data_IF_725248544084
#
_entry.id   IF_725248544084
#
_cell.length_a   1.000
_cell.length_b   1.000
_cell.length_c   1.000
_cell.angle_alpha   90.00
_cell.angle_beta   90.00
_cell.angle_gamma   90.00
#
_symmetry.space_group_name_H-M   'P 1'
#
loop_
_entity.id
_entity.type
_entity.pdbx_description
1 polymer ?
#
# COMPACT_ATOMS: atom_id res chain seq x y z
N UNK A 1 56.01 34.71 8.29
CA UNK A 1 55.59 34.08 7.27
C UNK A 1 55.19 32.42 6.65
N UNK A 2 56.77 32.01 6.68
CA UNK A 2 56.70 30.92 6.33
C UNK A 2 56.24 29.65 7.34
N UNK A 3 56.70 30.00 8.45
CA UNK A 3 56.41 29.28 9.86
C UNK A 3 55.06 29.27 10.14
N UNK A 4 54.19 30.19 10.05
CA UNK A 4 52.52 29.90 10.08
C UNK A 4 51.78 28.85 9.03
N UNK A 5 52.58 28.84 7.65
CA UNK A 5 52.09 28.57 6.94
C UNK A 5 52.52 26.59 7.19
N UNK A 6 53.18 26.00 7.74
CA UNK A 6 53.81 24.98 7.50
C UNK A 6 52.87 24.31 8.78
N UNK A 7 52.23 25.10 10.09
CA UNK A 7 51.76 24.84 10.71
C UNK A 7 49.89 24.92 10.46
N UNK A 8 49.32 25.68 9.63
CA UNK A 8 48.27 25.13 8.95
C UNK A 8 48.28 24.22 8.14
N UNK A 9 49.16 23.83 7.19
CA UNK A 9 49.81 22.43 6.49
C UNK A 9 49.44 21.02 7.33
N UNK A 10 50.33 21.17 8.83
CA UNK A 10 50.26 20.19 9.53
C UNK A 10 48.65 20.06 10.16
N UNK A 11 48.25 21.28 10.05
CA UNK A 11 46.80 21.27 10.72
C UNK A 11 45.60 20.49 9.84
N UNK A 12 45.66 20.64 8.50
CA UNK A 12 45.67 20.21 7.51
C UNK A 12 45.87 18.93 6.81
N UNK A 13 46.51 18.34 8.00
CA UNK A 13 46.70 16.53 7.00
C UNK A 13 46.63 16.21 8.71
N UNK A 14 46.44 16.74 9.55
CA UNK A 14 46.14 16.03 10.70
C UNK A 14 44.09 15.86 10.59
N UNK A 15 43.39 16.91 10.02
CA UNK A 15 41.80 16.74 9.42
C UNK A 15 42.01 15.24 8.63
N UNK A 16 43.26 15.94 7.64
CA UNK A 16 42.65 14.59 6.70
C UNK A 16 42.60 13.15 7.05
N UNK A 17 43.75 13.15 8.05
CA UNK A 17 43.40 11.49 8.94
C UNK A 17 42.27 11.11 9.48
N UNK A 18 41.61 11.66 10.18
CA UNK A 18 40.31 12.04 10.50
C UNK A 18 39.07 11.28 9.84
N UNK A 19 39.32 10.77 8.14
CA UNK A 19 38.22 9.71 7.64
C UNK A 19 38.57 8.83 9.11
N UNK A 20 37.76 8.54 9.39
CA UNK A 20 37.82 7.03 10.40
C UNK A 20 37.20 5.99 9.40
N UNK A 21 38.15 5.09 9.37
CA UNK A 21 37.40 4.22 8.84
C UNK A 21 36.07 3.67 9.52
N UNK A 22 34.53 3.99 8.79
CA UNK A 22 33.81 3.99 9.17
C UNK A 22 33.70 1.81 9.35
N UNK A 23 33.74 1.31 10.56
CA UNK A 23 33.79 -0.15 10.40
C UNK A 23 32.89 -0.56 9.64
N UNK A 24 32.47 -0.92 8.42
CA UNK A 24 32.08 -1.63 7.08
C UNK A 24 32.13 -3.11 7.67
N UNK A 25 30.93 -3.90 7.30
CA UNK A 25 30.66 -5.06 7.51
C UNK A 25 30.18 -5.46 5.80
N UNK A 26 31.49 -6.07 5.02
CA UNK A 26 31.16 -6.65 3.86
C UNK A 26 30.27 -7.89 3.67
N UNK A 27 29.61 -8.09 2.85
CA UNK A 27 29.36 -9.87 3.08
C UNK A 27 28.49 -9.96 1.54
N UNK A 28 28.29 -11.67 1.45
CA UNK A 28 28.08 -11.83 -0.24
C UNK A 28 26.77 -13.25 0.22
N UNK A 29 26.08 -12.84 -0.22
CA UNK A 29 24.68 -14.10 -0.61
C UNK A 29 24.85 -14.75 -1.60
N UNK A 30 25.02 -16.30 -1.10
CA UNK A 30 25.16 -17.17 -2.31
C UNK A 30 23.56 -18.36 -1.99
N UNK A 31 23.86 -18.98 -2.91
CA UNK A 31 23.02 -19.81 -3.13
C UNK A 31 23.69 -21.73 -2.96
N UNK A 32 23.34 -22.63 -2.49
CA UNK A 32 23.56 -23.67 -2.00
C UNK A 32 24.65 -24.55 -3.39
N UNK A 33 24.60 -23.76 -4.43
CA UNK A 33 25.66 -24.18 -5.40
C UNK A 33 26.75 -23.19 -5.87
N UNK A 34 26.78 -22.13 -4.31
CA UNK A 34 27.87 -21.18 -4.27
C UNK A 34 27.77 -19.95 -5.67
N UNK A 35 26.34 -19.82 -6.06
CA UNK A 35 26.11 -19.14 -6.98
C UNK A 35 25.62 -17.84 -6.43
N UNK A 36 26.60 -16.23 -6.46
CA UNK A 36 25.55 -14.86 -6.22
C UNK A 36 23.72 -14.65 -6.19
N UNK A 37 23.27 -14.46 -5.28
CA UNK A 37 21.99 -14.19 -5.68
C UNK A 37 21.35 -12.72 -5.06
N UNK A 38 21.45 -12.15 -6.47
CA UNK A 38 20.95 -10.39 -6.45
C UNK A 38 19.67 -10.31 -5.28
N UNK A 39 19.82 -8.74 -5.25
CA UNK A 39 18.37 -8.49 -4.96
C UNK A 39 17.54 -8.85 -3.39
N UNK A 40 18.76 -10.00 -2.69
CA UNK A 40 18.28 -9.88 -1.13
C UNK A 40 18.14 -9.37 -0.46
N UNK A 41 16.87 -8.67 0.13
CA UNK A 41 16.92 -7.77 1.11
C UNK A 41 17.35 -8.49 2.46
N UNK A 42 18.04 -7.46 3.16
CA UNK A 42 18.93 -7.76 4.29
C UNK A 42 18.41 -6.81 5.87
N UNK A 43 17.69 -7.21 6.60
CA UNK A 43 17.07 -6.64 7.57
C UNK A 43 17.59 -6.85 8.89
N UNK A 44 18.12 -5.21 9.73
CA UNK A 44 18.50 -5.60 11.25
C UNK A 44 17.01 -5.89 12.05
N UNK A 45 17.46 -6.68 13.07
CA UNK A 45 15.99 -6.74 14.01
C UNK A 45 14.89 -7.00 12.88
N UNK A 46 14.44 -7.73 11.90
CA UNK A 46 13.47 -7.77 11.08
C UNK A 46 12.16 -6.59 10.60
N UNK A 47 13.09 -5.62 11.03
CA UNK A 47 11.76 -4.20 10.67
C UNK A 47 12.89 -3.12 10.14
N UNK A 48 14.16 -3.45 9.85
CA UNK A 48 14.61 -2.37 9.54
C UNK A 48 15.47 -2.70 8.26
N UNK A 49 15.19 -2.00 6.92
CA UNK A 49 15.99 -3.04 5.69
C UNK A 49 17.62 -1.87 5.97
N UNK A 50 18.64 -2.58 6.09
CA UNK A 50 19.81 -1.88 5.81
C UNK A 50 20.40 -2.11 4.87
N UNK A 51 20.33 -3.13 4.31
CA UNK A 51 21.17 -3.32 2.66
C UNK A 51 20.21 -3.63 2.02
N UNK A 52 20.65 -4.21 0.40
CA UNK A 52 20.51 -5.29 -0.50
C UNK A 52 21.66 -5.66 -1.61
N UNK A 53 21.42 -7.19 -1.72
CA UNK A 53 22.42 -7.15 -2.84
C UNK A 53 22.40 -7.02 -4.14
N UNK A 54 23.43 -6.29 -4.85
CA UNK A 54 24.15 -6.48 -6.23
C UNK A 54 23.96 -7.26 -6.76
N UNK A 55 24.04 -7.48 -7.71
CA UNK A 55 24.30 -8.69 -8.97
C UNK A 55 25.67 -9.37 -8.91
N UNK A 56 26.44 -9.31 -7.89
CA UNK A 56 27.78 -10.65 -7.43
C UNK A 56 27.12 -10.78 -6.03
N UNK A 57 25.92 -10.35 -5.48
CA UNK A 57 25.05 -10.65 -4.53
C UNK A 57 25.95 -10.08 -2.90
N UNK A 58 26.92 -9.06 -3.23
CA UNK A 58 27.36 -8.24 -2.53
C UNK A 58 26.51 -7.12 -1.46
N UNK A 59 26.74 -7.13 0.16
CA UNK A 59 25.97 -6.39 0.36
C UNK A 59 26.87 -5.63 1.71
N UNK A 60 26.40 -4.39 2.14
CA UNK A 60 27.57 -3.85 3.12
C UNK A 60 26.73 -3.35 4.27
N UNK A 61 26.98 -3.33 5.38
CA UNK A 61 26.53 -2.66 6.54
C UNK A 61 26.81 -1.63 7.27
N UNK A 62 26.63 -0.42 7.78
CA UNK A 62 27.14 0.51 8.09
C UNK A 62 27.20 0.36 9.94
N UNK A 63 28.13 0.50 10.68
CA UNK A 63 28.62 0.39 12.08
C UNK A 63 27.50 -1.14 12.79
N UNK A 64 27.82 -2.14 12.18
CA UNK A 64 27.11 -3.24 12.55
C UNK A 64 27.54 -3.54 14.44
N UNK A 65 26.97 -4.27 15.34
CA UNK A 65 27.48 -4.39 16.28
C UNK A 65 26.74 -6.04 16.67
N UNK A 66 27.86 -6.49 17.63
CA UNK A 66 28.00 -7.93 17.81
C UNK A 66 26.51 -8.03 18.02
N UNK A 67 26.02 -9.63 18.30
CA UNK A 67 24.73 -9.53 19.06
C UNK A 67 23.94 -9.22 18.04
N UNK A 68 23.44 -8.40 16.74
CA UNK A 68 22.33 -8.00 16.32
C UNK A 68 21.94 -9.34 15.55
N UNK A 69 20.98 -9.19 15.27
CA UNK A 69 20.50 -10.22 14.42
C UNK A 69 19.80 -9.78 12.77
N UNK A 70 20.51 -10.06 12.14
CA UNK A 70 20.08 -9.85 10.65
C UNK A 70 19.15 -10.96 9.78
N UNK A 71 18.16 -10.55 9.07
CA UNK A 71 17.46 -11.57 8.52
C UNK A 71 17.35 -11.06 7.04
N UNK A 72 17.81 -12.34 6.13
CA UNK A 72 18.25 -12.49 4.76
C UNK A 72 16.79 -12.81 4.03
N UNK A 73 16.28 -11.76 3.17
CA UNK A 73 14.94 -12.45 2.50
C UNK A 73 15.05 -11.86 0.92
N UNK A 74 14.45 -13.03 0.27
CA UNK A 74 14.61 -13.11 -1.25
C UNK A 74 12.87 -14.27 -1.87
N UNK A 75 12.69 -13.57 -2.75
CA UNK A 75 11.27 -14.24 -3.46
C UNK A 75 11.64 -15.44 -3.47
N UNK A 76 12.61 -16.21 -4.21
CA UNK A 76 13.16 -17.43 -4.51
C UNK A 76 14.08 -18.60 -3.14
N UNK A 77 14.40 -17.70 -2.12
CA UNK A 77 15.34 -18.51 -1.24
C UNK A 77 14.65 -18.51 -0.23
N UNK A 78 15.05 -19.39 1.04
CA UNK A 78 14.14 -19.34 2.29
C UNK A 78 14.77 -17.97 3.28
N UNK A 79 13.61 -17.32 3.56
CA UNK A 79 15.18 -16.67 5.04
C UNK A 79 15.95 -17.00 5.39
N UNK A 80 16.88 -16.35 5.65
CA UNK A 80 18.22 -16.65 6.65
C UNK A 80 17.94 -15.68 7.56
N UNK A 81 18.03 -16.08 9.27
CA UNK A 81 18.68 -14.78 9.94
C UNK A 81 20.28 -15.58 10.35
N UNK A 82 20.93 -14.62 10.97
CA UNK A 82 22.19 -14.72 11.37
C UNK A 82 22.41 -13.44 12.38
N UNK A 83 23.10 -14.07 13.29
CA UNK A 83 23.37 -13.18 14.59
C UNK A 83 24.90 -13.21 14.19
N UNK A 84 24.95 -11.68 14.12
CA UNK A 84 26.86 -11.04 13.96
C UNK A 84 27.90 -11.34 15.30
N UNK A 85 28.54 -12.28 15.39
CA UNK A 85 29.34 -12.44 16.12
C UNK A 85 30.86 -11.35 16.59
N UNK A 86 31.16 -11.34 17.23
CA UNK A 86 32.76 -10.58 17.24
C UNK A 86 33.76 -11.01 16.17
N UNK A 87 33.77 -12.20 15.96
CA UNK A 87 34.80 -12.29 14.56
C UNK A 87 34.38 -11.70 13.48
N UNK A 88 32.90 -11.76 12.91
CA UNK A 88 32.03 -11.18 12.07
C UNK A 88 32.73 -9.63 11.48
N UNK A 89 33.52 -8.80 12.83
CA UNK A 89 33.38 -7.54 12.88
C UNK A 89 34.81 -7.33 12.79
N UNK A 90 35.64 -8.83 12.95
CA UNK A 90 37.05 -8.21 12.46
C UNK A 90 37.94 -8.47 10.84
N UNK A 91 37.06 -7.99 9.97
CA UNK A 91 37.62 -8.02 8.87
C UNK A 91 37.58 -9.26 7.72
N UNK A 92 37.03 -9.98 7.96
CA UNK A 92 36.41 -11.12 6.79
C UNK A 92 35.19 -10.61 6.16
N UNK A 93 34.75 -11.53 4.70
CA UNK A 93 33.66 -10.70 4.28
C UNK A 93 32.90 -11.87 5.01
N UNK A 94 31.58 -11.85 5.18
CA UNK A 94 30.93 -12.54 5.88
C UNK A 94 29.77 -13.60 4.60
N UNK A 95 29.79 -14.67 4.82
CA UNK A 95 29.50 -15.75 3.62
C UNK A 95 27.96 -15.75 4.05
N UNK A 96 26.77 -15.31 3.28
CA UNK A 96 25.48 -15.73 3.98
C UNK A 96 24.65 -16.87 2.54
N UNK A 97 24.42 -18.06 2.97
CA UNK A 97 24.05 -19.21 1.89
C UNK A 97 22.31 -19.70 2.34
N UNK A 98 21.76 -18.82 1.20
CA UNK A 98 20.17 -19.57 1.31
C UNK A 98 19.90 -20.20 0.51
N UNK A 99 19.41 -21.19 1.37
CA UNK A 99 18.69 -22.73 0.22
C UNK A 99 17.32 -22.03 -0.33
N UNK A 100 16.89 -22.81 -1.73
CA UNK A 100 16.32 -22.80 -2.55
C UNK A 100 14.95 -22.77 -1.43
N UNK A 101 14.14 -21.75 -2.10
CA UNK A 101 12.45 -22.10 -1.44
C UNK A 101 12.00 -23.52 -2.07
N UNK A 102 12.38 -24.80 -1.76
CA UNK A 102 10.99 -26.05 -2.14
C UNK A 102 9.65 -25.50 -1.96
N UNK A 103 8.81 -24.44 -3.11
CA UNK A 103 7.60 -24.65 -2.82
C UNK A 103 7.41 -26.34 -3.02
N UNK A 104 7.27 -27.36 -2.60
CA UNK A 104 6.36 -28.15 -2.34
C UNK A 104 4.92 -27.21 -2.77
N UNK A 105 4.81 -27.31 -4.05
CA UNK A 105 3.49 -27.09 -4.66
C UNK A 105 2.34 -28.09 -3.75
N UNK A 106 2.46 -27.94 -2.75
CA UNK A 106 1.11 -28.61 -1.89
C UNK A 106 0.22 -28.59 -3.23
N UNK A 107 0.01 -29.72 -3.80
CA UNK A 107 -1.35 -29.54 -5.04
C UNK A 107 -2.49 -29.22 -4.16
N UNK A 108 -2.35 -28.11 -3.87
CA UNK A 108 -4.35 -27.62 -3.85
C UNK A 108 -4.87 -27.74 -4.63
N UNK A 109 -5.62 -28.35 -4.59
CA UNK A 109 -6.83 -29.25 -5.28
C UNK A 109 -7.29 -27.13 -5.68
N UNK A 110 -6.95 -26.86 -6.86
CA UNK A 110 -7.54 -25.86 -6.67
C UNK A 110 -9.22 -25.95 -7.33
N UNK A 111 -9.50 -26.42 -6.84
CA UNK A 111 -11.29 -26.51 -6.71
C UNK A 111 -11.68 -25.10 -7.70
N UNK A 112 -11.69 -24.72 -8.97
CA UNK A 112 -12.17 -23.61 -9.30
C UNK A 112 -11.80 -22.23 -9.85
N UNK A 113 -11.07 -21.74 -8.34
CA UNK A 113 -10.99 -20.52 -7.81
C UNK A 113 -9.18 -20.14 -8.24
N UNK A 114 -8.46 -20.42 -9.52
CA UNK A 114 -7.05 -19.84 -9.94
C UNK A 114 -7.34 -18.64 -10.71
N UNK A 115 -6.91 -17.47 -10.53
CA UNK A 115 -6.72 -16.42 -11.09
C UNK A 115 -6.50 -16.53 -12.60
N UNK A 116 -7.47 -15.56 -13.00
CA UNK A 116 -7.63 -15.59 -14.53
C UNK A 116 -7.69 -14.39 -15.25
N UNK A 117 -6.71 -14.58 -16.34
CA UNK A 117 -6.75 -12.81 -16.67
C UNK A 117 -8.59 -12.79 -17.63
N UNK A 118 -8.65 -11.31 -16.53
CA UNK A 118 -9.86 -10.68 -17.31
C UNK A 118 -9.44 -9.52 -18.16
N UNK A 119 -8.29 -9.12 -18.28
CA UNK A 119 -7.98 -8.25 -19.77
C UNK A 119 -6.39 -8.56 -19.73
N UNK A 120 -5.72 -8.52 -21.21
CA UNK A 120 -4.70 -8.67 -21.53
C UNK A 120 -4.58 -8.27 -22.95
N UNK A 121 -3.63 -7.34 -23.24
CA UNK A 121 -3.53 -6.50 -24.63
C UNK A 121 -1.60 -6.80 -24.65
N UNK A 122 -1.71 -7.64 -26.45
CA UNK A 122 -0.73 -7.78 -26.62
C UNK A 122 0.49 -6.64 -26.71
N UNK A 123 -0.16 -5.52 -26.74
CA UNK A 123 1.12 -4.41 -27.15
C UNK A 123 0.64 -3.36 -25.83
N UNK A 124 -0.04 -3.22 -25.57
CA UNK A 124 -0.54 -2.35 -23.96
C UNK A 124 -0.17 -2.55 -23.05
N UNK A 125 0.04 -1.88 -21.98
CA UNK A 125 0.44 -2.02 -20.30
C UNK A 125 -1.21 -1.50 -19.79
N UNK A 126 -1.60 -2.11 -18.84
CA UNK A 126 -2.37 -1.96 -17.85
C UNK A 126 -2.17 -0.73 -16.88
N UNK A 127 -2.24 0.34 -16.65
CA UNK A 127 -1.78 1.07 -16.08
C UNK A 127 -2.74 1.17 -14.55
N UNK A 128 -3.90 1.57 -14.88
CA UNK A 128 -5.03 1.56 -13.82
C UNK A 128 -6.09 0.42 -14.09
N UNK A 129 -6.68 0.85 -13.03
CA UNK A 129 -8.54 0.41 -13.26
C UNK A 129 -9.21 0.80 -12.25
N UNK A 130 -10.26 1.19 -12.40
CA UNK A 130 -11.52 1.45 -11.24
C UNK A 130 -12.44 0.54 -11.37
N UNK A 131 -13.59 -0.41 -10.40
CA UNK A 131 -14.79 -0.47 -10.76
C UNK A 131 -16.01 0.54 -10.29
N UNK A 132 -16.58 0.72 -11.60
CA UNK A 132 -17.58 1.58 -11.47
C UNK A 132 -19.53 0.75 -11.46
N UNK A 133 -20.01 1.23 -11.14
CA UNK A 133 -21.40 0.65 -11.15
C UNK A 133 -22.06 -0.19 -12.29
N UNK A 134 -21.36 0.23 -13.49
CA UNK A 134 -22.02 -0.48 -14.76
C UNK A 134 -20.54 -1.30 -15.69
N UNK A 135 -19.63 -1.30 -14.87
CA UNK A 135 -18.20 -2.13 -15.63
C UNK A 135 -17.15 -1.57 -14.99
N UNK A 136 -16.08 -2.06 -15.86
CA UNK A 136 -14.71 -1.60 -15.05
C UNK A 136 -13.66 -1.18 -16.15
N UNK A 137 -13.49 -0.14 -15.59
CA UNK A 137 -13.23 1.15 -16.71
C UNK A 137 -11.38 0.92 -16.34
N UNK A 138 -10.72 0.93 -17.01
CA UNK A 138 -8.81 0.99 -17.55
C UNK A 138 -8.20 1.30 -18.42
N UNK A 139 -7.11 2.46 -18.03
CA UNK A 139 -6.14 2.32 -18.57
C UNK A 139 -5.18 1.33 -19.43
N UNK A 140 -5.45 1.64 -20.83
CA UNK A 140 -4.37 0.51 -21.51
C UNK A 140 -3.01 1.54 -22.11
N UNK A 141 -2.07 1.58 -21.82
CA UNK A 141 -1.20 2.13 -22.37
C UNK A 141 -0.17 1.73 -22.96
N UNK A 142 -0.15 2.61 -23.84
CA UNK A 142 1.29 2.37 -25.37
C UNK A 142 1.94 3.99 -25.35
N UNK A 143 2.61 4.02 -25.35
CA UNK A 143 3.69 5.15 -25.55
C UNK A 143 3.28 6.53 -26.47
N UNK A 144 2.53 6.71 -27.61
CA UNK A 144 1.59 7.43 -27.65
C UNK A 144 0.60 7.05 -28.27
N UNK A 145 -0.49 5.96 -27.80
CA UNK A 145 -1.75 5.80 -27.85
C UNK A 145 -2.01 4.89 -26.99
N UNK A 146 -2.73 6.01 -26.01
CA UNK A 146 -3.13 5.48 -24.18
C UNK A 146 -4.91 5.54 -24.94
N UNK A 147 -5.11 4.16 -24.19
CA UNK A 147 -6.57 3.96 -24.38
C UNK A 147 -7.31 4.02 -22.98
N UNK A 148 -8.38 4.54 -22.70
CA UNK A 148 -9.43 4.36 -21.54
C UNK A 148 -10.77 3.22 -22.07
N UNK A 149 -10.52 2.68 -21.35
CA UNK A 149 -11.68 1.47 -22.01
C UNK A 149 -12.94 1.14 -20.82
N UNK A 150 -14.23 1.18 -21.40
CA UNK A 150 -14.84 0.70 -20.23
C UNK A 150 -15.13 -0.95 -20.87
N UNK A 151 -15.02 -1.72 -19.99
CA UNK A 151 -15.48 -3.11 -20.09
C UNK A 151 -16.81 -3.67 -19.08
N UNK A 152 -17.48 -4.74 -19.69
CA UNK A 152 -18.49 -5.14 -19.03
C UNK A 152 -17.95 -5.69 -17.93
N UNK A 153 -19.02 -6.30 -16.90
CA UNK A 153 -18.59 -7.44 -15.78
C UNK A 153 -18.35 -8.92 -16.30
N UNK A 154 -18.78 -9.11 -17.62
CA UNK A 154 -18.53 -9.69 -18.37
C UNK A 154 -17.34 -9.77 -19.14
N UNK A 155 -16.22 -8.93 -19.10
CA UNK A 155 -15.22 -8.27 -19.78
C UNK A 155 -15.33 -8.24 -21.19
N UNK A 156 -16.20 -7.78 -21.86
CA UNK A 156 -16.39 -7.11 -23.55
C UNK A 156 -16.37 -6.02 -23.11
N UNK A 157 -15.42 -5.55 -24.46
CA UNK A 157 -15.65 -3.90 -24.01
C UNK A 157 -16.83 -3.41 -24.95
N UNK A 158 -17.24 -2.69 -24.28
CA UNK A 158 -18.46 -1.49 -24.47
C UNK A 158 -17.78 -0.21 -25.02
N UNK A 159 -17.08 0.45 -24.67
CA UNK A 159 -16.76 1.67 -24.93
C UNK A 159 -15.28 1.93 -24.71
N UNK A 160 -14.23 2.74 -25.76
CA UNK A 160 -13.27 3.02 -25.97
C UNK A 160 -12.85 4.31 -26.51
N UNK A 161 -11.87 5.36 -25.84
CA UNK A 161 -11.42 6.41 -25.83
C UNK A 161 -10.37 6.72 -25.87
N UNK A 162 -9.52 7.15 -27.12
CA UNK A 162 -8.29 7.09 -27.01
C UNK A 162 -8.16 8.54 -26.45
N UNK A 163 -6.80 8.40 -25.32
CA UNK A 163 -6.68 9.26 -24.38
C UNK A 163 -4.90 10.13 -24.21
N UNK A 164 -5.05 11.30 -23.97
CA UNK A 164 -3.38 11.43 -23.80
C UNK A 164 -2.53 10.71 -23.51
N UNK A 165 -1.37 10.02 -23.26
CA UNK A 165 -0.78 9.64 -22.41
C UNK A 165 -0.02 10.20 -21.17
N UNK A 166 -0.53 11.15 -20.88
CA UNK A 166 -0.28 12.15 -19.54
C UNK A 166 -1.33 11.44 -18.88
N UNK A 167 -2.36 11.09 -19.03
CA UNK A 167 -3.39 10.09 -18.19
C UNK A 167 -2.84 9.01 -17.64
N UNK A 168 -2.89 8.60 -16.50
CA UNK A 168 -2.24 7.26 -15.57
C UNK A 168 -2.80 7.05 -15.12
N UNK A 169 -3.70 7.25 -14.03
CA UNK A 169 -4.69 6.72 -12.85
C UNK A 169 -6.37 7.60 -13.23
N UNK A 170 -6.62 6.20 -12.52
CA UNK A 170 -8.30 7.00 -12.48
C UNK A 170 -8.69 6.76 -10.88
N UNK A 171 -9.61 7.95 -10.45
CA UNK A 171 -10.59 7.79 -9.49
C UNK A 171 -11.99 8.01 -9.44
N UNK A 172 -12.61 6.60 -8.78
CA UNK A 172 -13.99 6.93 -8.58
C UNK A 172 -14.12 7.87 -7.67
N UNK A 173 -15.09 8.69 -7.60
CA UNK A 173 -15.22 9.87 -6.41
C UNK A 173 -16.57 8.82 -5.57
N UNK A 174 -16.81 9.65 -4.35
CA UNK A 174 -18.24 9.44 -3.54
C UNK A 174 -19.24 8.90 -4.53
N UNK A 175 -19.36 10.18 -5.50
CA UNK A 175 -21.02 10.29 -6.15
C UNK A 175 -20.55 9.06 -7.04
N UNK A 176 -19.71 8.41 -7.49
CA UNK A 176 -19.58 7.39 -8.28
C UNK A 176 -18.92 7.69 -9.92
N UNK A 177 -18.92 9.09 -10.02
CA UNK A 177 -18.21 9.77 -11.29
C UNK A 177 -16.38 9.42 -11.34
N UNK A 178 -16.41 8.53 -12.68
CA UNK A 178 -15.27 8.67 -12.52
C UNK A 178 -14.50 9.69 -13.28
N UNK A 179 -12.76 9.69 -12.88
CA UNK A 179 -12.24 10.96 -13.30
C UNK A 179 -10.55 10.37 -13.65
N UNK A 180 -10.15 10.69 -14.72
CA UNK A 180 -8.95 10.46 -15.71
C UNK A 180 -7.96 11.44 -14.97
N UNK A 181 -6.96 11.15 -13.95
CA UNK A 181 -6.31 11.74 -13.74
C UNK A 181 -4.82 11.99 -14.06
N UNK A 182 -3.96 13.06 -14.71
CA UNK A 182 -2.25 13.34 -14.96
C UNK A 182 -1.87 13.76 -13.92
N UNK A 183 -0.08 14.03 -14.40
CA UNK A 183 0.11 14.90 -12.97
C UNK A 183 0.05 16.43 -12.90
N UNK A 184 -0.73 17.09 -13.62
CA UNK A 184 -1.24 18.41 -13.93
C UNK A 184 -2.55 18.44 -14.09
N UNK A 185 -2.98 17.85 -14.05
CA UNK A 185 -5.13 17.83 -14.28
C UNK A 185 -5.78 16.81 -14.26
N UNK A 186 -7.27 16.48 -14.05
CA UNK A 186 -7.92 15.79 -13.92
C UNK A 186 -9.08 16.20 -14.95
N UNK A 187 -9.60 14.87 -15.47
CA UNK A 187 -10.62 15.06 -15.90
C UNK A 187 -11.89 13.99 -15.83
N UNK A 188 -13.12 14.66 -15.74
CA UNK A 188 -14.19 13.92 -15.52
C UNK A 188 -14.52 13.74 -16.68
N UNK A 189 -15.16 11.95 -16.51
CA UNK A 189 -15.70 10.63 -17.45
C UNK A 189 -17.20 11.28 -17.72
N UNK A 190 -17.32 11.35 -19.07
CA UNK A 190 -18.70 11.83 -19.19
C UNK A 190 -19.45 10.66 -20.73
N UNK A 191 -20.71 10.79 -21.22
CA UNK A 191 -21.09 9.56 -22.02
C UNK A 191 -22.20 10.23 -22.26
N UNK A 192 -22.22 10.61 -23.86
CA UNK A 192 -23.27 10.72 -24.66
C UNK A 192 -24.25 10.11 -24.62
N UNK A 193 -25.76 10.32 -25.16
CA UNK A 193 -26.70 9.48 -24.54
C UNK A 193 -27.49 8.96 -25.92
N UNK A 194 -27.99 8.34 -26.34
CA UNK A 194 -29.00 7.83 -27.03
C UNK A 194 -30.71 8.60 -26.48
N UNK A 195 -31.40 8.53 -27.70
CA UNK A 195 -32.96 8.65 -27.87
C UNK A 195 -33.52 7.92 -26.32
N UNK A 196 -32.92 6.35 -26.16
CA UNK A 196 -33.58 5.81 -25.37
C UNK A 196 -32.95 5.67 -23.82
N UNK A 197 -31.81 6.78 -23.80
CA UNK A 197 -31.16 7.10 -22.54
C UNK A 197 -29.57 5.51 -22.62
N UNK A 198 -29.34 5.28 -23.68
CA UNK A 198 -28.59 4.17 -22.98
C UNK A 198 -26.89 5.10 -23.60
N UNK A 199 -25.89 4.46 -22.68
CA UNK A 199 -24.45 5.27 -23.32
C UNK A 199 -24.19 5.52 -24.63
N UNK A 200 -23.65 6.34 -25.10
CA UNK A 200 -23.01 5.78 -26.23
C UNK A 200 -21.57 6.33 -26.92
N UNK A 201 -20.96 7.38 -26.63
CA UNK A 201 -19.79 7.77 -27.10
C UNK A 201 -19.71 8.34 -25.69
N UNK A 202 -18.34 8.07 -25.62
CA UNK A 202 -17.59 8.49 -24.26
C UNK A 202 -16.61 9.19 -24.39
N UNK A 203 -17.05 10.77 -23.17
CA UNK A 203 -16.01 11.69 -23.58
C UNK A 203 -14.98 12.06 -22.21
N UNK A 204 -14.15 13.06 -22.52
CA UNK A 204 -13.69 13.86 -21.16
C UNK A 204 -14.23 15.03 -21.08
N UNK A 205 -14.94 15.42 -19.63
CA UNK A 205 -15.29 17.04 -19.67
C UNK A 205 -13.61 17.78 -19.75
N UNK A 206 -13.95 18.79 -19.81
CA UNK A 206 -13.17 20.19 -19.79
C UNK A 206 -11.84 19.77 -18.48
N UNK A 207 -10.59 19.66 -18.41
CA UNK A 207 -9.66 19.19 -17.39
C UNK A 207 -9.58 20.46 -16.32
N UNK A 208 -9.71 20.29 -15.39
CA UNK A 208 -9.10 20.91 -13.97
C UNK A 208 -7.75 21.01 -13.11
N UNK A 209 -7.19 21.78 -12.84
CA UNK A 209 -6.00 21.64 -11.98
C UNK A 209 -6.35 20.85 -11.22
N UNK A 210 -5.35 19.97 -10.97
CA UNK A 210 -5.15 18.63 -9.79
C UNK A 210 -5.26 19.39 -8.63
N UNK A 211 -4.33 20.70 -8.75
CA UNK A 211 -4.66 21.46 -6.97
C UNK A 211 -5.88 21.81 -6.74
N UNK A 212 -7.19 21.93 -7.83
CA UNK A 212 -8.38 22.34 -7.92
C UNK A 212 -9.26 20.79 -7.33
N UNK A 213 -8.86 19.89 -7.91
CA UNK A 213 -9.35 18.71 -7.99
C UNK A 213 -9.28 18.05 -6.59
N UNK A 214 -7.87 18.11 -6.08
CA UNK A 214 -7.35 17.69 -4.64
C UNK A 214 -8.07 18.49 -3.94
N UNK A 215 -8.51 20.24 -3.72
CA UNK A 215 -9.42 21.04 -2.99
C UNK A 215 -10.58 20.55 -2.83
N UNK A 216 -11.07 19.79 -4.05
CA UNK A 216 -12.70 19.43 -4.26
C UNK A 216 -12.82 18.40 -3.21
N UNK A 217 -11.87 16.73 -3.66
CA UNK A 217 -12.42 15.57 -3.45
C UNK A 217 -11.69 15.40 -2.62
N UNK A 218 -10.34 15.69 -2.10
CA UNK A 218 -9.29 15.25 -1.20
C UNK A 218 -9.58 15.24 0.31
N UNK A 219 -10.62 16.07 0.85
CA UNK A 219 -11.06 16.06 2.23
C UNK A 219 -12.23 15.08 2.09
N UNK A 220 -13.24 14.43 1.02
CA UNK A 220 -14.43 13.75 1.78
C UNK A 220 -13.78 12.65 1.83
N UNK A 221 -13.81 11.87 2.70
CA UNK A 221 -13.60 10.16 2.90
C UNK A 221 -14.87 9.38 2.37
N UNK A 222 -16.14 10.04 2.74
CA UNK A 222 -17.40 9.08 2.49
C UNK A 222 -18.74 10.21 2.32
N UNK A 223 -19.37 9.35 1.50
CA UNK A 223 -20.89 10.56 1.23
C UNK A 223 -21.69 9.25 1.41
N UNK A 224 -22.85 10.07 1.63
CA UNK A 224 -24.58 9.29 1.61
C UNK A 224 -25.65 10.38 0.49
N UNK A 225 -26.79 10.16 0.45
CA UNK A 225 -27.82 10.83 0.09
C UNK A 225 -27.95 12.38 0.68
N UNK A 226 -27.48 12.13 1.94
CA UNK A 226 -27.53 13.49 2.89
C UNK A 226 -26.65 13.85 3.68
N UNK A 227 -25.38 13.53 3.49
CA UNK A 227 -24.60 14.52 4.25
C UNK A 227 -23.04 13.98 3.38
N UNK A 228 -22.03 14.64 3.52
CA UNK A 228 -20.36 14.71 2.98
C UNK A 228 -19.83 14.25 4.41
N UNK A 229 -18.70 13.16 4.46
CA UNK A 229 -17.86 12.93 5.63
C UNK A 229 -16.85 13.35 5.27
N UNK A 230 -15.75 13.99 5.50
CA UNK A 230 -14.81 15.23 5.61
C UNK A 230 -13.68 14.64 6.43
N UNK A 231 -12.88 14.12 6.49
CA UNK A 231 -11.35 13.87 6.67
C UNK A 231 -10.58 14.67 7.12
N UNK A 232 -9.66 15.38 8.34
CA UNK A 232 -8.56 16.42 8.58
C UNK A 232 -8.03 15.34 9.56
N UNK A 233 -6.52 15.18 9.32
CA UNK A 233 -5.93 15.06 10.21
C UNK A 233 -4.64 16.73 10.67
N UNK A 234 -4.09 16.08 12.00
CA UNK A 234 -3.98 17.23 12.77
C UNK A 234 -2.63 16.07 13.53
N UNK A 235 -1.38 17.15 14.34
CA UNK A 235 -0.62 16.72 14.96
C UNK A 235 -0.16 15.52 14.26
N UNK A 236 1.03 16.08 13.00
CA UNK A 236 1.75 15.52 12.15
C UNK A 236 0.98 13.89 11.58
N UNK A 237 -0.38 13.66 11.75
CA UNK A 237 -0.81 12.66 11.18
C UNK A 237 -1.32 11.26 12.10
N UNK A 238 -1.37 12.07 13.91
CA UNK A 238 -1.28 11.23 14.79
C UNK A 238 -3.14 12.08 15.24
N UNK A 239 -3.34 12.66 15.01
CA UNK A 239 -4.75 12.85 15.44
C UNK A 239 -5.89 13.30 13.65
N UNK A 240 -7.09 12.51 13.98
CA UNK A 240 -7.82 12.99 12.90
C UNK A 240 -9.26 12.81 13.29
N UNK A 241 -9.77 13.97 12.43
CA UNK A 241 -11.25 14.41 12.77
C UNK A 241 -11.69 13.77 11.76
N UNK A 242 -12.87 13.28 12.14
CA UNK A 242 -14.32 13.41 10.53
C UNK A 242 -15.27 14.26 11.20
N UNK A 243 -15.51 15.09 10.09
CA UNK A 243 -16.38 16.07 10.28
C UNK A 243 -17.80 15.40 9.35
N UNK A 244 -19.32 15.88 9.86
CA UNK A 244 -20.31 15.47 9.37
C UNK A 244 -20.48 16.87 8.45
N UNK A 245 -21.12 16.57 6.79
CA UNK A 245 -21.47 18.32 6.44
C UNK A 245 -22.62 18.20 5.82
N UNK A 246 -23.51 18.88 5.68
CA UNK A 246 -24.45 18.99 4.84
C UNK A 246 -24.43 19.76 3.83
N UNK A 247 -25.36 18.78 2.59
CA UNK A 247 -24.72 19.29 0.71
C UNK A 247 -25.22 20.61 1.18
N UNK A 248 -25.82 21.35 1.54
CA UNK A 248 -26.11 22.65 1.77
C UNK A 248 -24.64 23.82 2.59
N UNK A 249 -23.73 23.13 3.16
CA UNK A 249 -22.87 23.87 3.92
C UNK A 249 -23.24 24.02 5.47
N UNK A 250 -24.70 24.22 5.67
CA UNK A 250 -25.42 25.21 6.43
C UNK A 250 -25.08 24.20 7.90
N UNK A 251 -24.79 23.04 7.96
CA UNK A 251 -24.50 22.29 9.48
C UNK A 251 -23.11 21.67 8.81
N UNK A 252 -22.40 21.70 9.66
CA UNK A 252 -21.20 20.66 10.33
C UNK A 252 -20.97 20.58 11.73
N UNK A 253 -20.57 19.08 11.73
CA UNK A 253 -20.48 18.59 13.11
C UNK A 253 -19.56 17.91 13.52
N UNK A 254 -18.63 17.54 14.65
CA UNK A 254 -18.03 16.79 14.10
C UNK A 254 -18.41 14.92 14.98
N UNK A 255 -17.78 14.13 13.62
CA UNK A 255 -19.13 13.05 13.79
C UNK A 255 -17.91 12.22 14.94
N UNK A 256 -16.63 12.47 14.83
CA UNK A 256 -15.27 11.56 15.59
C UNK A 256 -13.86 12.30 15.58
N UNK A 257 -13.11 11.92 16.47
CA UNK A 257 -11.89 12.31 16.79
C UNK A 257 -11.31 10.97 17.33
N UNK A 258 -10.38 10.66 16.69
CA UNK A 258 -9.55 9.93 16.79
C UNK A 258 -7.83 10.35 17.18
N UNK A 259 -7.14 9.61 18.16
CA UNK A 259 -5.67 10.14 18.28
C UNK A 259 -5.02 8.75 19.03
N UNK A 260 -3.80 8.55 18.07
CA UNK A 260 -2.53 7.87 18.71
C UNK A 260 -2.38 8.20 20.17
N UNK A 261 -3.02 8.33 21.04
CA UNK A 261 -1.93 9.08 22.00
C UNK A 261 -0.86 8.36 22.78
N UNK A 262 -0.19 7.20 22.36
CA UNK A 262 1.05 6.65 22.80
C UNK A 262 1.55 7.02 21.70
N UNK A 263 2.01 7.04 19.93
CA UNK A 263 2.49 7.93 19.68
C UNK A 263 2.54 9.55 20.01
N UNK A 264 1.77 10.10 20.06
CA UNK A 264 1.70 11.45 20.60
C UNK A 264 2.52 11.91 21.72
N UNK A 265 2.19 10.88 22.46
CA UNK A 265 3.26 10.92 23.72
C UNK A 265 4.39 10.81 23.61
N UNK A 266 4.97 9.67 22.91
CA UNK A 266 6.24 9.55 22.47
C UNK A 266 6.52 10.27 21.04
N UNK A 267 5.86 10.56 20.61
CA UNK A 267 6.43 11.92 19.60
C UNK A 267 6.84 13.04 20.85
N UNK A 268 6.25 13.56 21.97
CA UNK A 268 6.38 14.97 22.67
C UNK A 268 7.57 14.76 24.07
N UNK A 269 7.41 13.33 24.05
CA UNK A 269 8.95 13.24 24.76
C UNK A 269 9.86 13.08 24.19
N UNK A 270 9.93 12.71 22.85
CA UNK A 270 11.27 12.36 22.25
C UNK A 270 11.07 13.87 21.06
N UNK A 271 10.51 15.05 21.99
CA UNK A 271 10.98 16.40 20.79
C UNK A 271 12.37 16.48 21.20
N UNK A 272 13.02 16.09 21.79
CA UNK A 272 14.76 16.80 22.28
C UNK A 272 15.56 15.24 20.36
N UNK A 273 14.41 14.47 20.23
CA UNK A 273 15.21 13.45 20.10
C UNK A 273 15.07 13.89 18.08
N UNK A 274 16.45 13.65 17.56
CA UNK A 274 16.46 14.78 15.82
C UNK A 274 15.57 13.49 15.00
N UNK A 275 15.89 12.44 15.38
CA UNK A 275 15.36 11.23 14.34
C UNK A 275 13.37 11.55 14.23
N UNK A 276 12.75 11.94 15.10
CA UNK A 276 11.43 12.09 15.61
C UNK A 276 11.01 13.74 14.86
N UNK A 277 11.80 14.31 15.65
CA UNK A 277 11.62 16.00 14.88
C UNK A 277 12.04 15.84 13.19
N UNK A 278 12.82 15.10 12.60
CA UNK A 278 13.19 14.77 11.01
C UNK A 278 11.64 14.21 10.79
N UNK A 279 11.63 13.27 10.83
CA UNK A 279 10.09 12.33 10.39
C UNK A 279 8.87 13.08 10.57
N UNK A 280 8.68 14.21 11.34
CA UNK A 280 7.77 14.54 11.88
C UNK A 280 7.32 16.02 10.66
N UNK A 281 8.29 16.22 10.41
CA UNK A 281 8.62 17.96 9.50
C UNK A 281 8.87 17.31 8.01
N UNK A 282 9.59 16.41 7.69
CA UNK A 282 9.79 15.79 6.71
C UNK A 282 8.96 14.39 5.56
N UNK A 283 8.72 13.77 6.74
CA UNK A 283 7.63 12.16 6.64
C UNK A 283 6.34 12.33 7.15
N UNK A 284 5.38 13.25 7.02
CA UNK A 284 5.15 13.19 8.33
C UNK A 284 3.72 12.41 7.96
N UNK A 285 3.45 11.50 6.25
CA UNK A 285 3.12 10.49 5.88
C UNK A 285 3.27 9.48 6.93
N UNK A 286 4.47 9.44 7.45
CA UNK A 286 4.90 8.08 7.58
C UNK A 286 4.17 7.96 8.96
N UNK A 287 4.06 8.91 10.16
CA UNK A 287 3.44 9.00 11.17
C UNK A 287 1.77 8.60 11.56
N UNK A 288 1.28 8.88 10.30
CA UNK A 288 -0.48 8.90 9.99
C UNK A 288 -1.13 7.38 10.18
N UNK A 289 -2.09 7.98 11.09
CA UNK A 289 -2.90 6.97 11.77
C UNK A 289 -3.58 6.74 10.51
N UNK A 290 -4.23 5.13 10.23
CA UNK A 290 -5.25 4.96 9.07
C UNK A 290 -6.45 4.29 10.05
N UNK A 291 -7.43 4.60 9.49
CA UNK A 291 -8.98 4.93 10.51
C UNK A 291 -9.97 4.69 8.84
N UNK A 292 -9.71 4.28 7.89
CA UNK A 292 -10.54 4.52 6.86
C UNK A 292 -12.73 4.66 6.97
N UNK A 293 -12.71 4.91 6.59
CA UNK A 293 -14.34 5.14 6.22
C UNK A 293 -14.75 4.78 4.68
N UNK A 294 -16.07 3.99 4.81
CA UNK A 294 -16.74 3.42 3.59
C UNK A 294 -18.37 3.91 4.11
N UNK A 295 -18.79 4.31 2.73
CA UNK A 295 -20.23 4.51 2.93
C UNK A 295 -21.01 2.69 1.75
N UNK A 296 -21.78 2.14 2.98
CA UNK A 296 -23.19 1.17 1.71
C UNK A 296 -24.15 1.30 2.37
N UNK A 297 -24.66 1.53 0.89
CA UNK A 297 -26.29 1.72 1.30
C UNK A 297 -26.46 3.02 2.87
N UNK A 298 -26.43 4.07 2.43
CA UNK A 298 -26.94 4.90 3.11
C UNK A 298 -26.09 4.89 4.68
N UNK A 299 -25.25 3.92 4.93
CA UNK A 299 -24.77 3.99 5.98
C UNK A 299 -23.36 4.14 5.98
N UNK A 300 -22.26 4.68 7.21
CA UNK A 300 -21.26 5.05 7.28
C UNK A 300 -20.20 3.54 8.35
N UNK A 301 -19.35 3.29 7.71
CA UNK A 301 -18.34 2.34 8.46
C UNK A 301 -17.54 3.17 8.69
N UNK A 302 -16.63 3.67 10.09
CA UNK A 302 -15.62 3.75 10.10
C UNK A 302 -14.83 3.09 10.80
N UNK A 303 -13.62 2.35 10.62
CA UNK A 303 -12.80 1.41 11.03
C UNK A 303 -11.55 2.35 11.69
N UNK A 304 -12.02 2.47 13.06
CA UNK A 304 -11.09 3.00 14.28
C UNK A 304 -9.87 2.06 14.81
N UNK A 305 -8.74 1.76 13.75
CA UNK A 305 -8.09 0.57 14.40
C UNK A 305 -7.10 1.61 15.63
N UNK A 306 -7.00 2.54 15.67
CA UNK A 306 -6.00 3.15 16.85
C UNK A 306 -7.30 2.35 17.88
N UNK A 307 -8.30 2.81 18.06
CA UNK A 307 -9.14 2.12 19.33
C UNK A 307 -9.66 1.30 19.22
N UNK A 308 -9.00 0.38 18.23
CA UNK A 308 -10.11 -0.89 18.41
C UNK A 308 -11.51 -1.33 17.82
N UNK A 309 -12.20 -0.05 16.96
CA UNK A 309 -13.10 -0.23 17.04
C UNK A 309 -13.59 -0.30 15.40
N UNK A 310 -15.02 -0.63 15.21
CA UNK A 310 -15.37 -0.24 13.99
C UNK A 310 -16.89 0.41 14.41
N UNK A 311 -17.15 1.49 13.90
CA UNK A 311 -18.32 2.25 14.47
C UNK A 311 -19.27 2.70 13.46
N UNK A 312 -20.50 2.76 13.47
CA UNK A 312 -21.52 2.34 12.42
C UNK A 312 -22.31 3.45 12.57
N UNK A 313 -22.57 4.66 11.40
CA UNK A 313 -23.71 5.53 11.64
C UNK A 313 -24.24 5.54 10.63
N UNK A 314 -25.65 6.44 10.90
CA UNK A 314 -26.58 6.47 9.55
C UNK A 314 -26.49 6.96 8.10
N UNK A 315 -27.43 7.43 8.34
CA UNK A 315 -26.95 7.97 6.62
C UNK A 315 -26.99 10.05 7.14
N UNK A 316 -27.34 10.51 8.39
CA UNK A 316 -27.24 11.66 8.39
C UNK A 316 -26.01 11.83 9.86
N UNK A 317 -25.26 10.54 9.82
CA UNK A 317 -24.31 10.43 10.98
C UNK A 317 -24.10 10.22 12.14
N UNK A 318 -25.49 9.90 12.40
CA UNK A 318 -25.96 9.48 13.89
C UNK A 318 -24.97 7.99 13.94
N UNK A 319 -24.75 7.44 14.93
CA UNK A 319 -24.08 6.59 15.72
C UNK A 319 -25.36 5.15 15.68
N UNK A 320 -25.29 4.26 15.70
CA UNK A 320 -25.98 3.02 15.82
C UNK A 320 -25.51 2.09 16.44
N UNK A 321 -24.11 1.52 15.84
CA UNK A 321 -23.77 0.34 16.75
C UNK A 321 -22.05 0.73 16.52
N UNK A 322 -21.45 -0.11 17.79
CA UNK A 322 -19.92 0.06 17.44
C UNK A 322 -19.39 -1.51 17.75
N UNK A 323 -18.51 -2.36 17.39
CA UNK A 323 -17.92 -3.93 17.02
C UNK A 323 -16.92 -3.46 17.45
N UNK A 324 -15.84 -4.41 17.89
CA UNK A 324 -14.47 -5.10 17.85
C UNK A 324 -13.78 -4.62 16.64
N UNK A 325 -12.93 -4.68 16.47
CA UNK A 325 -11.62 -4.27 15.52
C UNK A 325 -10.15 -5.26 16.08
N UNK A 326 -9.99 -7.07 15.96
CA UNK A 326 -8.89 -7.24 16.52
C UNK A 326 -8.36 -7.90 15.44
N UNK A 327 -8.35 -7.93 14.15
CA UNK A 327 -7.96 -9.34 13.23
C UNK A 327 -6.76 -8.55 13.13
N UNK A 328 -6.39 -7.17 12.86
CA UNK A 328 -4.96 -6.48 12.55
C UNK A 328 -3.79 -6.80 13.80
N UNK A 329 -4.74 -7.74 14.76
CA UNK A 329 -3.48 -7.53 16.01
C UNK A 329 -3.34 -9.03 16.19
N UNK A 330 -2.09 -9.43 17.35
CA UNK A 330 -1.64 -10.36 17.22
C UNK A 330 -0.90 -10.85 19.07
N UNK A 331 -1.11 -12.06 19.51
CA UNK A 331 -0.37 -11.72 21.10
C UNK A 331 0.97 -11.68 20.78
N UNK A 332 1.54 -10.71 21.15
CA UNK A 332 3.13 -11.03 21.70
C UNK A 332 3.35 -12.51 22.45
N UNK A 333 4.85 -12.59 22.53
CA UNK A 333 5.05 -13.62 23.66
C UNK A 333 5.39 -13.02 25.08
N UNK A 334 4.96 -11.73 25.07
CA UNK A 334 5.20 -11.49 26.53
C UNK A 334 3.76 -11.26 27.21
N UNK A 335 2.50 -11.38 26.34
CA UNK A 335 1.21 -11.73 26.39
C UNK A 335 0.30 -10.23 25.88
N UNK A 336 1.63 -9.17 25.47
CA UNK A 336 0.85 -7.90 25.39
C UNK A 336 -0.15 -8.04 23.72
N UNK A 337 -1.16 -7.84 23.86
CA UNK A 337 -1.38 -7.64 21.98
C UNK A 337 -0.73 -6.31 21.21
N UNK A 338 -0.18 -6.43 20.03
CA UNK A 338 0.35 -5.91 19.40
C UNK A 338 0.07 -6.00 17.98
N UNK A 339 -0.08 -4.64 16.86
CA UNK A 339 -0.21 -4.67 15.69
C UNK A 339 0.35 -6.06 15.02
N UNK A 340 -0.40 -6.53 13.91
CA UNK A 340 0.22 -7.72 13.06
C UNK A 340 1.31 -7.26 11.68
N UNK A 341 2.84 -7.09 11.78
CA UNK A 341 3.49 -6.71 11.12
C UNK A 341 3.13 -6.79 9.48
N UNK A 342 2.50 -8.19 9.53
CA UNK A 342 2.26 -8.90 8.18
C UNK A 342 1.32 -8.00 7.42
N UNK A 343 0.49 -6.94 8.40
CA UNK A 343 -0.94 -6.56 7.88
C UNK A 343 -0.53 -5.30 7.19
N UNK A 344 -1.32 -4.53 6.12
CA UNK A 344 -0.44 -3.51 5.24
C UNK A 344 -1.22 -2.62 5.41
N UNK A 345 -2.11 -2.31 6.59
CA UNK A 345 -3.32 -1.50 6.83
C UNK A 345 -3.89 -0.74 5.51
N UNK A 346 -4.81 -1.76 4.71
CA UNK A 346 -5.32 -1.52 3.48
C UNK A 346 -6.42 -2.58 3.58
N UNK A 347 -7.80 -1.67 3.50
CA UNK A 347 -8.84 -2.58 3.21
C UNK A 347 -9.97 -2.68 1.72
N UNK A 348 -10.50 -3.15 1.85
CA UNK A 348 -11.33 -3.19 0.83
C UNK A 348 -12.95 -3.85 1.14
N UNK A 349 -13.61 -3.39 -0.16
CA UNK A 349 -15.17 -3.22 -0.06
C UNK A 349 -15.66 -3.81 -0.91
N UNK A 350 -16.30 -4.57 -0.63
CA UNK A 350 -17.16 -5.18 -1.46
C UNK A 350 -18.70 -4.63 -1.60
N UNK A 351 -19.20 -3.76 -2.40
CA UNK A 351 -20.54 -2.64 -1.75
C UNK A 351 -21.77 -3.36 -2.19
N UNK A 352 -21.62 -4.37 -3.27
CA UNK A 352 -22.68 -5.58 -3.42
C UNK A 352 -22.72 -6.37 -2.35
N UNK A 353 -21.97 -7.52 -2.24
CA UNK A 353 -22.01 -8.01 -1.14
C UNK A 353 -22.60 -7.54 0.74
N UNK A 354 -21.60 -6.06 0.77
CA UNK A 354 -21.67 -5.52 1.77
C UNK A 354 -20.29 -6.28 2.59
N UNK A 355 -19.82 -6.69 2.39
CA UNK A 355 -18.42 -7.76 2.85
C UNK A 355 -17.81 -6.33 3.15
N UNK A 356 -16.25 -6.61 4.11
CA UNK A 356 -15.13 -6.11 4.28
C UNK A 356 -13.81 -7.36 4.38
N UNK A 357 -13.18 -6.75 3.72
CA UNK A 357 -11.67 -6.90 3.16
C UNK A 357 -10.52 -7.05 3.45
N UNK A 358 -9.60 -7.29 4.06
CA UNK A 358 -7.99 -6.54 4.46
C UNK A 358 -7.16 -8.16 3.73
N UNK A 359 -5.98 -7.57 3.45
CA UNK A 359 -4.82 -8.58 3.50
C UNK A 359 -3.66 -7.86 4.39
N UNK A 360 -3.00 -9.36 4.22
CA UNK A 360 -1.54 -9.90 5.08
C UNK A 360 -0.97 -9.94 3.89
N UNK A 361 0.41 -9.26 4.37
CA UNK A 361 1.59 -9.96 3.20
C UNK A 361 2.87 -10.22 4.14
N UNK A 362 2.97 -11.62 3.80
CA UNK A 362 4.54 -12.20 5.02
C UNK A 362 5.22 -12.51 3.76
N UNK A 363 6.75 -11.78 3.54
CA UNK A 363 7.86 -12.29 2.52
C UNK A 363 6.92 -12.78 1.37
N UNK A 364 6.32 -11.10 0.71
CA UNK A 364 5.75 -10.97 -0.45
C UNK A 364 4.32 -12.19 -1.05
N UNK A 365 4.37 -13.01 -0.08
CA UNK A 365 2.79 -13.79 -0.15
C UNK A 365 1.66 -12.74 0.32
N UNK A 366 0.68 -12.88 -0.19
CA UNK A 366 -0.64 -12.22 -0.13
C UNK A 366 -1.46 -13.36 0.50
N UNK A 367 -2.13 -12.90 1.16
CA UNK A 367 -3.69 -13.59 2.24
C UNK A 367 -4.55 -12.50 1.79
N UNK A 368 -5.70 -12.88 1.37
CA UNK A 368 -6.78 -12.22 2.03
C UNK A 368 -7.42 -12.44 2.86
N UNK A 369 -8.07 -11.64 3.24
CA UNK A 369 -9.02 -11.93 4.76
C UNK A 369 -9.92 -11.15 4.18
N UNK A 370 -11.34 -12.08 4.92
CA UNK A 370 -12.83 -11.50 4.80
C UNK A 370 -12.67 -11.03 6.66
N UNK A 371 -13.38 -9.61 6.64
CA UNK A 371 -13.64 -9.05 8.31
C UNK A 371 -14.69 -9.89 8.51
N UNK A 372 -15.23 -10.00 9.72
CA UNK A 372 -16.61 -10.43 10.52
C UNK A 372 -16.44 -9.22 11.29
N UNK A 373 -17.42 -8.33 11.02
CA UNK A 373 -17.82 -7.12 11.62
C UNK A 373 -18.17 -7.59 13.01
N UNK A 374 -19.16 -8.37 13.31
CA UNK A 374 -19.41 -8.40 14.78
C UNK A 374 -18.65 -8.75 15.42
N UNK A 375 -17.54 -10.11 15.49
CA UNK A 375 -16.28 -10.22 16.37
C UNK A 375 -15.53 -9.41 16.02
N UNK A 376 -15.32 -8.36 14.75
CA UNK A 376 -13.93 -7.92 14.51
C UNK A 376 -12.86 -8.53 14.27
N UNK A 377 -12.95 -10.06 14.36
CA UNK A 377 -12.22 -11.44 13.63
C UNK A 377 -12.25 -11.48 11.95
N UNK A 378 -10.88 -11.99 11.35
CA UNK A 378 -11.28 -11.97 9.91
C UNK A 378 -10.76 -13.75 9.59
N UNK A 379 -11.19 -14.44 8.49
CA UNK A 379 -10.76 -15.49 7.91
C UNK A 379 -10.33 -15.25 6.49
N UNK A 380 -9.37 -16.50 6.52
CA UNK A 380 -8.98 -16.32 5.06
C UNK A 380 -9.75 -16.76 3.74
N UNK A 381 -9.44 -16.37 2.75
CA UNK A 381 -10.59 -16.77 1.75
C UNK A 381 -10.03 -16.65 0.69
N UNK A 382 -8.96 -16.41 0.12
CA UNK A 382 -7.71 -16.76 -0.81
C UNK A 382 -5.98 -16.50 -0.01
N UNK A 383 -5.35 -17.34 -1.06
CA UNK A 383 -3.92 -16.86 -1.25
C UNK A 383 -4.05 -17.00 -2.32
N UNK A 384 -3.26 -15.84 -2.32
CA UNK A 384 -2.20 -15.47 -3.65
C UNK A 384 -0.99 -15.40 -3.68
N UNK A 385 -0.40 -16.25 -3.32
CA UNK A 385 0.84 -16.73 -3.07
C UNK A 385 1.54 -16.83 -4.51
N UNK A 386 0.60 -17.70 -5.26
CA UNK A 386 0.79 -17.99 -6.62
C UNK A 386 1.68 -16.41 -7.71
N UNK A 387 0.89 -15.04 -6.93
CA UNK A 387 1.12 -14.06 -7.47
C UNK A 387 1.57 -13.01 -6.63
N UNK A 388 3.13 -13.26 -6.25
CA UNK A 388 3.54 -11.97 -5.22
C UNK A 388 3.79 -11.02 -6.25
N UNK A 389 3.47 -9.29 -4.90
CA UNK A 389 3.17 -8.15 -5.32
C UNK A 389 2.31 -8.17 -6.55
N UNK A 390 0.97 -8.76 -6.48
CA UNK A 390 -0.06 -8.35 -6.49
C UNK A 390 -0.38 -7.15 -6.13
N UNK A 391 -0.68 -5.96 -7.64
CA UNK A 391 -1.17 -4.92 -7.24
C UNK A 391 -2.62 -4.30 -7.75
N UNK A 392 -3.13 -3.30 -6.77
CA UNK A 392 -4.26 -2.31 -7.24
C UNK A 392 -5.20 -3.60 -6.67
N UNK A 393 -5.53 -4.32 -5.68
CA UNK A 393 -6.48 -5.10 -5.50
C UNK A 393 -8.17 -4.10 -5.00
N UNK A 394 -9.32 -4.70 -5.92
CA UNK A 394 -10.14 -4.31 -6.22
C UNK A 394 -11.07 -5.74 -5.88
N UNK A 395 -12.86 -5.20 -4.98
CA UNK A 395 -13.51 -6.40 -5.01
C UNK A 395 -14.91 -5.95 -5.32
N UNK A 396 -15.83 -6.51 -5.81
CA UNK A 396 -17.06 -6.50 -6.12
C UNK A 396 -17.45 -8.24 -6.35
N UNK A 397 -18.46 -7.88 -5.76
CA UNK A 397 -19.39 -9.39 -5.82
C UNK A 397 -18.86 -10.63 -5.79
N UNK A 398 -18.01 -10.63 -5.12
CA UNK A 398 -16.95 -11.90 -4.33
C UNK A 398 -16.03 -11.97 -5.17
N UNK A 399 -15.54 -10.67 -6.80
CA UNK A 399 -14.85 -11.30 -8.03
C UNK A 399 -13.49 -9.79 -7.16
N UNK A 400 -12.54 -10.75 -6.83
CA UNK A 400 -11.26 -9.68 -7.04
C UNK A 400 -10.55 -10.11 -7.88
N UNK A 401 -10.22 -8.31 -8.14
CA UNK A 401 -9.59 -8.00 -9.36
C UNK A 401 -8.20 -7.48 -9.11
N UNK A 402 -7.56 -7.41 -9.68
CA UNK A 402 -5.42 -7.30 -9.86
C UNK A 402 -5.14 -7.14 -10.93
N UNK A 403 -3.93 -6.02 -10.81
CA UNK A 403 -2.89 -5.66 -11.76
C UNK A 403 -1.66 -6.89 -11.29
N UNK A 404 -1.35 -7.54 -12.59
CA UNK A 404 -0.32 -8.63 -12.22
C UNK A 404 0.24 -8.49 -13.72
N UNK A 405 1.80 -8.83 -13.33
CA UNK A 405 3.16 -8.63 -14.71
C UNK A 405 2.67 -9.90 -15.82
N UNK A 406 2.35 -10.07 -17.00
CA UNK A 406 2.65 -11.14 -18.10
C UNK A 406 3.51 -11.19 -18.58
N UNK A 407 4.15 -12.44 -19.64
CA UNK A 407 5.01 -12.37 -20.42
C UNK A 407 6.35 -12.07 -20.36
N UNK A 408 7.21 -11.81 -21.01
CA UNK A 408 8.59 -11.61 -20.79
C UNK A 408 9.12 -10.00 -21.05
N UNK A 409 7.83 -9.10 -21.06
CA UNK A 409 8.20 -7.86 -20.92
C UNK A 409 7.37 -7.04 -19.93
N UNK A 410 7.11 -8.03 -19.40
CA UNK A 410 6.72 -7.39 -17.83
C UNK A 410 5.17 -6.42 -17.84
N UNK A 411 4.59 -6.68 -18.47
CA UNK A 411 3.45 -5.85 -19.12
C UNK A 411 2.36 -6.15 -17.69
N UNK A 412 1.65 -5.42 -17.31
CA UNK A 412 0.46 -5.45 -16.48
C UNK A 412 -0.56 -6.00 -17.06
N UNK A 413 -1.16 -6.87 -16.66
CA UNK A 413 -2.79 -7.54 -16.85
C UNK A 413 -3.37 -7.21 -16.13
N UNK A 414 -4.74 -7.08 -16.06
CA UNK A 414 -5.79 -7.26 -15.37
C UNK A 414 -6.44 -8.76 -14.99
N UNK A 415 -6.38 -9.17 -13.51
CA UNK A 415 -6.52 -10.84 -13.37
C UNK A 415 -7.89 -10.81 -12.65
N UNK A 416 -8.51 -11.23 -12.31
CA UNK A 416 -9.77 -11.68 -11.42
C UNK A 416 -9.89 -13.31 -11.10
N UNK A 417 -10.54 -13.43 -9.85
CA UNK A 417 -10.14 -14.74 -9.14
C UNK A 417 -11.86 -14.45 -8.44
N UNK A 418 -12.76 -15.50 -8.61
CA UNK A 418 -13.74 -15.50 -7.88
C UNK A 418 -13.48 -16.18 -6.48
N UNK A 419 -14.20 -15.34 -5.41
CA UNK A 419 -13.92 -16.34 -4.00
C UNK A 419 -14.74 -16.96 -3.61
N UNK A 420 -14.82 -17.84 -3.06
CA UNK A 420 -15.75 -19.33 -2.59
C UNK A 420 -16.76 -18.73 -1.76
N UNK A 421 -18.26 -18.97 -1.60
CA UNK A 421 -19.36 -18.86 -1.22
C UNK A 421 -19.18 -19.62 0.43
N UNK A 422 -18.36 -19.24 1.91
CA UNK A 422 -17.95 -20.18 2.78
C UNK A 422 -19.01 -19.98 3.78
#
# INVERSE_FOLDING_TARGET
MKKTLFWWMLILMVLAGAAQDRPYLQGVCVNEKDRPIENVSVYLNDSLLVSVTDENGHFALLRPSVGQELRFAHLVYEPTRYTLEQQDLIGKELKIEMKTRDYELTEVEIAGNAPQIAFDNPVRSVLDYVIGDDGIYLIAYRRRNTELLHLSFELDTLHSLTISSSYKNLFRDFYGFIHVISDEYASQLGFTETSDGRKKDMFLYAPITLATFHRNYGPIVAASDSVVITGRYAFYGLEEYYYCVTPTADTTYLLEHIVDEDARDDLLMAANDYFYFYAANFFPSMLRIYNPVYSIDNQFYLFAYTDNETIVYDAVGKELERYPLTFHQRKHWTGSTIVDKRWKKAMMVDRVRKEFYSFFVDDGLCTLLRIDLQTGTATPVLDLSGYPFAEMLRIRDRVLYFLYPTGNNHRQALFQVKLEES
#
